data_IF_806087643772
#
_entry.id   IF_806087643772
#
_cell.length_a   1.000
_cell.length_b   1.000
_cell.length_c   1.000
_cell.angle_alpha   90.00
_cell.angle_beta   90.00
_cell.angle_gamma   90.00
#
_symmetry.space_group_name_H-M   'P 1'
#
loop_
_entity.id
_entity.type
_entity.pdbx_description
1 polymer ?
#
# COMPACT_ATOMS: atom_id res chain seq x y z
N UNK A 1 -10.56 -23.38 5.42
CA UNK A 1 -11.15 -22.43 5.81
C UNK A 1 -9.92 -21.61 5.93
N UNK A 2 -8.59 -20.64 5.08
CA UNK A 2 -7.45 -19.98 5.44
C UNK A 2 -6.83 -19.70 4.44
N UNK A 3 -6.98 -17.82 4.86
CA UNK A 3 -6.91 -16.98 3.75
C UNK A 3 -7.45 -15.35 3.41
N UNK A 4 -8.43 -15.62 4.69
CA UNK A 4 -9.29 -14.32 5.04
C UNK A 4 -8.14 -13.31 5.61
N UNK A 5 -7.15 -13.56 6.66
CA UNK A 5 -6.37 -12.87 7.91
C UNK A 5 -6.00 -12.14 7.00
N UNK A 6 -5.01 -12.27 5.55
CA UNK A 6 -3.91 -11.59 4.74
C UNK A 6 -4.49 -10.68 4.21
N UNK A 7 -5.87 -10.11 3.85
CA UNK A 7 -6.35 -8.77 2.69
C UNK A 7 -7.12 -8.19 3.82
N UNK A 8 -7.50 -6.92 3.12
CA UNK A 8 -8.34 -6.03 3.69
C UNK A 8 -9.89 -6.46 2.97
N UNK A 9 -11.05 -6.41 4.16
CA UNK A 9 -12.39 -6.85 3.59
C UNK A 9 -12.83 -5.49 3.16
N UNK A 10 -12.66 -5.64 2.18
CA UNK A 10 -13.45 -4.54 0.77
C UNK A 10 -13.97 -5.33 -0.62
N UNK A 11 -15.37 -4.50 -0.78
CA UNK A 11 -15.75 -4.91 -2.22
C UNK A 11 -15.01 -4.59 -3.57
N UNK A 12 -14.79 -5.56 -4.55
CA UNK A 12 -14.22 -5.50 -5.60
C UNK A 12 -14.70 -4.08 -6.40
N UNK A 13 -14.31 -3.13 -6.53
CA UNK A 13 -14.90 -1.99 -7.51
C UNK A 13 -13.81 -0.84 -7.76
N UNK A 14 -13.92 -0.62 -9.56
CA UNK A 14 -12.58 -0.02 -9.29
C UNK A 14 -12.36 1.23 -8.46
N UNK A 15 -13.65 1.62 -8.00
CA UNK A 15 -13.19 2.98 -7.31
C UNK A 15 -11.88 2.47 -5.85
N UNK A 16 -12.33 1.41 -5.14
CA UNK A 16 -11.44 0.75 -4.12
C UNK A 16 -10.23 -0.05 -4.72
N UNK A 17 -9.77 -0.12 -6.03
CA UNK A 17 -8.99 0.00 -6.51
C UNK A 17 -8.35 1.14 -6.00
N UNK A 18 -8.50 2.00 -7.10
CA UNK A 18 -7.53 3.22 -6.53
C UNK A 18 -7.21 3.62 -5.06
N UNK A 19 -8.51 3.77 -4.54
CA UNK A 19 -7.70 3.71 -3.24
C UNK A 19 -6.65 2.76 -2.34
N UNK A 20 -6.58 1.58 -3.24
CA UNK A 20 -5.67 0.54 -2.27
C UNK A 20 -4.12 0.81 -2.94
N UNK A 21 -4.52 1.37 -4.21
CA UNK A 21 -3.29 1.98 -5.29
C UNK A 21 -2.62 2.91 -4.49
N UNK A 22 -3.71 3.91 -4.33
CA UNK A 22 -3.02 4.77 -3.32
C UNK A 22 -2.25 4.70 -2.15
N UNK A 23 -2.91 3.78 -1.24
CA UNK A 23 -2.99 3.44 0.12
C UNK A 23 -1.19 2.56 -0.08
N UNK A 24 -1.12 1.96 -1.13
CA UNK A 24 0.03 1.16 -1.15
C UNK A 24 1.58 2.31 -1.68
N UNK A 25 0.63 3.07 -2.31
CA UNK A 25 2.13 4.31 -2.41
C UNK A 25 2.38 5.27 -1.67
N UNK A 26 1.28 5.13 -0.49
CA UNK A 26 1.79 6.20 0.50
C UNK A 26 2.21 5.34 1.46
N UNK A 27 1.78 4.03 1.84
CA UNK A 27 3.09 2.97 2.25
C UNK A 27 4.28 3.00 1.98
N UNK A 28 4.12 2.61 0.86
CA UNK A 28 5.80 2.72 0.32
C UNK A 28 6.43 4.42 0.67
N UNK A 29 6.18 5.40 0.42
CA UNK A 29 6.48 6.56 0.56
C UNK A 29 6.84 6.80 2.39
N UNK A 30 5.75 6.16 2.93
CA UNK A 30 6.17 6.73 4.57
C UNK A 30 7.03 5.61 5.13
N UNK A 31 7.04 4.66 4.45
CA UNK A 31 8.17 3.17 5.12
C UNK A 31 9.81 4.20 4.54
N UNK A 32 9.82 4.89 3.37
CA UNK A 32 11.00 5.67 2.99
C UNK A 32 11.54 6.58 4.02
N UNK A 33 10.42 7.22 4.34
CA UNK A 33 10.61 8.27 5.10
C UNK A 33 11.07 7.80 6.49
N UNK A 34 10.05 7.04 7.06
CA UNK A 34 10.43 6.77 8.45
C UNK A 34 11.80 5.68 8.61
N UNK A 35 12.21 4.95 7.46
CA UNK A 35 13.42 4.49 7.44
C UNK A 35 14.96 5.65 7.62
N UNK A 36 14.42 6.40 6.92
CA UNK A 36 15.45 7.34 7.38
C UNK A 36 15.50 8.41 8.22
N UNK A 37 14.24 8.88 8.89
CA UNK A 37 14.40 9.22 10.10
C UNK A 37 15.33 8.31 11.17
N UNK A 38 14.70 7.21 11.02
CA UNK A 38 15.20 5.90 12.17
C UNK A 38 16.89 6.06 12.26
N UNK A 39 17.62 6.02 10.76
CA UNK A 39 19.17 6.30 10.79
C UNK A 39 19.51 7.10 10.73
N UNK A 40 18.62 9.02 10.83
CA UNK A 40 18.63 9.93 11.31
C UNK A 40 19.06 9.89 12.78
N UNK A 41 18.18 9.12 13.67
CA UNK A 41 18.07 9.08 14.86
C UNK A 41 18.91 7.88 15.77
N UNK A 42 19.51 7.08 14.71
CA UNK A 42 20.07 5.89 14.98
C UNK A 42 22.13 6.65 15.24
N UNK A 43 22.31 7.41 14.22
CA UNK A 43 23.22 8.34 14.13
C UNK A 43 23.81 9.13 15.29
N UNK A 44 22.29 10.20 15.65
CA UNK A 44 22.37 11.22 17.00
C UNK A 44 22.18 9.89 18.19
N UNK A 45 21.90 9.14 18.48
CA UNK A 45 22.27 7.94 19.64
C UNK A 45 23.55 7.41 19.35
N UNK A 46 24.20 7.12 18.34
CA UNK A 46 25.81 6.70 19.05
C UNK A 46 26.37 7.86 19.26
N UNK A 47 26.24 9.07 18.79
CA UNK A 47 27.19 10.48 18.86
C UNK A 47 26.44 10.54 20.64
N UNK A 48 25.31 10.65 20.70
CA UNK A 48 25.23 11.16 22.37
C UNK A 48 25.93 9.40 23.34
N UNK A 49 25.61 8.03 22.69
CA UNK A 49 26.14 6.80 23.40
C UNK A 49 27.96 7.50 24.00
N UNK A 50 28.54 8.25 23.07
CA UNK A 50 29.98 8.17 22.94
C UNK A 50 30.05 9.39 24.03
N UNK A 51 29.62 11.03 24.12
CA UNK A 51 29.11 11.51 24.75
C UNK A 51 29.05 11.32 26.37
N UNK A 52 27.90 10.33 26.39
CA UNK A 52 27.61 9.98 27.80
C UNK A 52 28.88 8.84 28.47
N UNK A 53 29.62 8.64 27.47
CA UNK A 53 30.77 7.53 28.14
C UNK A 53 32.06 8.44 28.44
N UNK A 54 32.40 9.35 27.64
CA UNK A 54 33.56 10.75 27.87
C UNK A 54 32.81 11.53 29.47
N UNK A 55 31.64 11.73 29.41
CA UNK A 55 31.26 12.82 30.69
C UNK A 55 30.90 12.05 31.56
N UNK A 56 30.35 10.39 31.82
CA UNK A 56 30.57 9.38 32.96
C UNK A 56 32.48 9.23 33.66
N UNK A 57 32.83 9.33 32.69
CA UNK A 57 34.61 9.23 32.68
C UNK A 57 34.74 10.19 33.80
N UNK A 58 34.44 12.06 32.93
CA UNK A 58 34.74 13.60 33.52
C UNK A 58 34.18 13.54 35.09
N UNK A 59 33.08 13.20 34.61
CA UNK A 59 32.43 12.72 36.31
C UNK A 59 32.81 12.26 37.28
N UNK A 60 33.11 10.66 36.93
CA UNK A 60 34.28 9.85 38.28
C UNK A 60 35.37 10.46 38.48
N UNK A 61 36.58 11.59 37.82
CA UNK A 61 37.38 11.98 37.78
C UNK A 61 36.91 13.31 38.75
N UNK A 62 35.97 14.02 38.63
CA UNK A 62 35.62 15.30 39.34
C UNK A 62 34.73 15.09 40.77
N UNK A 63 34.39 13.70 40.70
CA UNK A 63 33.69 13.64 42.04
C UNK A 63 35.00 12.89 42.91
N UNK A 64 35.46 12.34 42.76
CA UNK A 64 37.04 11.51 43.18
C UNK A 64 37.68 13.23 43.95
N UNK A 65 37.50 13.83 42.94
CA UNK A 65 38.35 15.70 43.56
C UNK A 65 37.15 15.81 44.87
N UNK A 66 36.55 15.64 44.21
CA UNK A 66 35.06 16.23 45.71
C UNK A 66 35.35 15.43 46.91
N UNK A 67 35.27 14.25 46.45
CA UNK A 67 35.30 13.48 47.74
C UNK A 67 36.75 13.75 48.43
N UNK A 68 37.71 13.75 47.73
CA UNK A 68 38.89 14.28 48.67
C UNK A 68 38.86 15.90 49.30
N UNK A 69 38.47 17.12 48.50
CA UNK A 69 38.66 17.94 49.42
C UNK A 69 37.57 18.28 50.37
N UNK A 70 36.21 16.71 50.50
CA UNK A 70 35.37 16.85 51.56
C UNK A 70 36.30 16.00 53.02
N UNK A 71 37.32 15.53 52.42
CA UNK A 71 38.31 14.63 53.06
C UNK A 71 39.15 15.67 53.99
N UNK A 72 39.90 16.46 53.06
CA UNK A 72 40.43 17.84 53.29
C UNK A 72 39.87 18.50 54.47
N UNK A 73 38.08 18.58 54.16
CA UNK A 73 37.56 20.16 55.38
C UNK A 73 37.04 19.21 56.78
N UNK A 74 37.16 17.58 56.68
CA UNK A 74 37.03 16.65 57.78
C UNK A 74 37.95 16.74 58.52
N UNK A 75 39.16 16.53 58.00
CA UNK A 75 40.44 16.50 58.45
C UNK A 75 40.92 18.04 59.42
N UNK A 76 40.60 18.88 58.53
CA UNK A 76 40.50 20.61 58.64
C UNK A 76 39.52 21.18 59.87
N UNK A 77 38.82 20.33 60.10
CA UNK A 77 37.65 20.97 61.14
C UNK A 77 37.13 20.19 62.14
N UNK A 78 37.98 19.13 62.31
CA UNK A 78 37.67 18.20 63.22
C UNK A 78 36.32 17.27 63.16
N UNK A 79 35.92 16.74 62.11
CA UNK A 79 34.75 15.62 62.28
C UNK A 79 33.68 16.54 62.23
N UNK A 80 32.83 17.74 62.84
CA UNK A 80 31.52 17.69 63.30
C UNK A 80 31.09 19.02 62.23
N UNK A 81 31.30 19.01 61.03
CA UNK A 81 31.04 19.85 59.95
C UNK A 81 29.87 19.65 59.49
N UNK A 82 29.05 18.04 59.49
CA UNK A 82 28.05 17.63 59.09
C UNK A 82 27.03 18.49 59.55
N UNK A 83 27.10 18.37 60.88
CA UNK A 83 25.40 19.16 61.15
C UNK A 83 25.51 20.67 61.27
N UNK A 84 26.79 21.28 61.05
CA UNK A 84 26.55 22.72 61.06
C UNK A 84 25.87 23.05 59.28
N UNK A 85 26.53 22.07 58.40
CA UNK A 85 26.27 22.40 56.95
C UNK A 85 24.59 22.33 56.84
N UNK A 86 24.05 20.94 57.78
CA UNK A 86 22.27 20.29 57.97
C UNK A 86 21.79 21.85 58.29
N UNK A 87 22.01 22.39 59.29
CA UNK A 87 21.31 23.77 59.90
C UNK A 87 21.98 24.99 59.41
N UNK A 88 22.82 25.07 58.19
CA UNK A 88 23.06 25.95 57.59
C UNK A 88 22.11 25.45 56.28
N UNK A 89 21.49 25.05 56.05
CA UNK A 89 20.37 24.38 55.04
C UNK A 89 19.23 25.56 55.10
N UNK A 90 19.18 26.41 54.01
CA UNK A 90 18.05 27.37 54.04
C UNK A 90 16.92 26.83 53.46
N UNK A 91 15.60 27.22 53.71
CA UNK A 91 14.29 26.59 53.05
C UNK A 91 14.80 26.88 51.58
N UNK A 92 15.23 27.71 50.90
CA UNK A 92 15.64 28.10 49.21
C UNK A 92 16.82 27.49 48.85
N UNK A 93 16.67 26.45 48.15
CA UNK A 93 18.35 25.77 47.17
C UNK A 93 18.58 26.79 46.22
N UNK A 94 19.92 26.94 46.30
CA UNK A 94 21.04 28.05 45.85
C UNK A 94 21.01 27.01 44.47
N UNK A 95 21.03 26.05 44.17
CA UNK A 95 21.29 25.29 43.20
C UNK A 95 19.93 24.70 42.65
N UNK A 96 19.58 25.35 41.28
CA UNK A 96 18.03 24.39 41.18
C UNK A 96 18.66 24.28 39.42
N UNK A 97 17.48 23.84 39.02
CA UNK A 97 17.57 22.55 37.39
C UNK A 97 16.11 23.22 36.53
N UNK A 98 16.80 23.68 35.78
CA UNK A 98 15.73 24.62 34.30
C UNK A 98 15.95 23.56 33.52
N UNK A 99 14.55 23.07 33.41
CA UNK A 99 14.24 22.32 31.90
C UNK A 99 14.41 23.23 30.91
N UNK A 100 15.22 22.94 29.66
CA UNK A 100 14.70 23.14 28.18
C UNK A 100 14.28 22.03 27.56
N UNK A 101 13.75 22.49 26.07
CA UNK A 101 13.35 21.21 25.23
C UNK A 101 14.17 21.59 24.08
N UNK A 102 15.19 20.32 23.57
CA UNK A 102 15.96 20.98 22.52
C UNK A 102 15.04 19.38 21.23
N UNK A 103 15.02 20.16 20.16
CA UNK A 103 14.54 19.29 19.27
C UNK A 103 15.59 18.62 18.16
N UNK A 104 15.68 17.36 18.42
CA UNK A 104 16.54 16.33 17.71
C UNK A 104 15.51 15.55 16.51
N UNK A 105 16.02 16.09 15.19
CA UNK A 105 15.29 14.97 14.03
C UNK A 105 14.23 14.95 14.31
N UNK A 106 12.74 15.55 14.78
CA UNK A 106 11.72 15.89 15.14
C UNK A 106 11.32 14.73 16.10
N UNK A 107 12.08 14.92 17.28
CA UNK A 107 12.00 14.28 18.89
C UNK A 107 12.23 15.32 19.70
N UNK A 108 11.22 15.65 20.65
CA UNK A 108 11.70 17.07 21.62
C UNK A 108 12.42 16.18 22.43
N UNK A 109 13.61 16.72 22.89
CA UNK A 109 14.25 15.63 24.35
C UNK A 109 14.50 17.13 25.16
N UNK A 110 14.09 16.89 26.53
CA UNK A 110 14.26 17.19 27.69
C UNK A 110 16.05 17.71 27.86
N UNK A 111 16.59 18.84 28.16
CA UNK A 111 17.82 19.36 27.97
C UNK A 111 17.73 20.18 29.84
N UNK A 112 18.65 19.33 30.47
CA UNK A 112 18.75 20.23 31.85
C UNK A 112 20.08 21.47 32.28
N UNK A 113 19.42 22.52 32.67
CA UNK A 113 20.65 23.67 33.02
C UNK A 113 20.85 23.77 34.29
N UNK A 114 21.80 23.85 34.89
CA UNK A 114 22.23 24.65 36.59
C UNK A 114 21.70 26.41 36.03
N UNK A 115 21.12 26.48 37.20
CA UNK A 115 20.58 27.56 37.70
C UNK A 115 21.16 27.85 38.84
N UNK A 116 22.29 28.80 39.32
CA UNK A 116 22.79 29.15 40.37
C UNK A 116 22.51 30.26 40.87
N UNK A 117 21.72 30.87 41.98
CA UNK A 117 21.30 32.13 42.27
C UNK A 117 22.59 32.42 43.02
N UNK A 118 23.31 33.18 42.99
CA UNK A 118 24.68 33.78 43.76
C UNK A 118 24.25 34.33 45.00
N UNK A 119 22.54 34.76 44.75
CA UNK A 119 22.36 36.12 46.23
C UNK A 119 21.58 35.20 47.41
N UNK A 120 21.68 33.83 47.38
CA UNK A 120 21.65 32.89 48.17
C UNK A 120 23.29 32.42 48.46
N UNK A 121 23.56 32.45 49.81
CA UNK A 121 24.84 32.22 50.41
C UNK A 121 24.44 31.22 51.69
N UNK A 122 24.50 30.08 51.85
CA UNK A 122 23.79 28.99 52.85
C UNK A 122 24.91 28.73 53.41
N UNK A 123 26.20 29.04 53.48
CA UNK A 123 27.28 28.69 54.31
C UNK A 123 28.43 30.08 54.82
N UNK A 124 27.21 30.73 55.23
CA UNK A 124 28.09 32.38 55.67
C UNK A 124 28.74 32.02 57.27
N UNK A 125 28.25 31.07 57.87
CA UNK A 125 29.03 30.72 59.33
C UNK A 125 29.56 29.84 59.52
N UNK A 126 29.54 28.53 58.34
CA UNK A 126 30.06 27.68 58.30
C UNK A 126 31.49 27.54 58.29
N UNK A 127 32.05 28.62 57.88
CA UNK A 127 33.54 29.34 57.23
C UNK A 127 33.87 29.97 58.36
N UNK A 128 33.79 30.57 59.46
CA UNK A 128 34.43 31.46 60.15
C UNK A 128 35.85 30.58 61.53
N UNK A 129 35.37 29.05 61.07
CA UNK A 129 35.99 28.61 62.86
C UNK A 129 37.59 28.26 61.93
N UNK A 130 38.07 27.17 62.59
CA UNK A 130 38.90 26.35 61.27
C UNK A 130 39.05 25.38 60.05
N UNK A 131 39.55 25.75 59.01
CA UNK A 131 39.70 25.10 58.00
C UNK A 131 38.30 25.70 56.85
N UNK A 132 37.99 27.27 57.00
CA UNK A 132 37.02 27.93 55.81
C UNK A 132 37.44 27.78 55.38
N UNK A 133 39.01 27.94 54.66
CA UNK A 133 39.47 27.86 53.32
C UNK A 133 39.20 26.70 52.69
N UNK A 134 39.50 25.87 53.27
CA UNK A 134 39.14 24.32 52.83
C UNK A 134 37.45 23.75 52.72
N UNK A 135 36.68 25.02 53.38
CA UNK A 135 35.37 24.28 53.19
C UNK A 135 34.93 25.41 51.97
N UNK A 136 35.42 26.43 51.85
CA UNK A 136 35.04 27.58 50.73
C UNK A 136 35.67 26.38 49.07
N UNK A 137 36.81 26.03 48.89
CA UNK A 137 37.56 25.24 47.97
C UNK A 137 36.34 24.14 47.88
N UNK A 138 36.38 23.32 48.64
CA UNK A 138 34.95 22.03 48.20
C UNK A 138 34.06 22.49 47.73
N UNK A 139 33.49 23.61 48.54
CA UNK A 139 32.30 24.17 48.01
C UNK A 139 31.93 24.40 46.25
N UNK A 140 33.72 25.00 46.08
CA UNK A 140 33.56 25.26 44.87
C UNK A 140 34.11 24.07 43.81
N UNK A 141 34.45 23.16 44.17
CA UNK A 141 34.70 21.56 43.78
C UNK A 141 33.15 21.21 43.64
N UNK A 142 32.14 20.89 44.77
CA UNK A 142 31.77 20.03 44.57
C UNK A 142 30.28 20.66 43.58
N UNK A 143 30.76 22.46 43.39
CA UNK A 143 29.64 23.55 42.98
C UNK A 143 29.81 22.70 41.05
N UNK A 144 30.85 22.69 41.29
CA UNK A 144 31.40 22.15 39.80
C UNK A 144 31.01 20.66 39.69
N UNK A 145 31.56 19.85 40.46
CA UNK A 145 30.55 18.50 39.95
C UNK A 145 29.27 18.53 39.82
N UNK A 146 28.42 18.92 40.80
CA UNK A 146 26.85 19.35 40.40
C UNK A 146 26.70 19.69 39.13
N UNK A 147 27.10 20.21 38.78
CA UNK A 147 27.09 21.10 37.02
C UNK A 147 27.12 19.98 36.15
N UNK A 148 28.39 19.54 36.27
CA UNK A 148 29.05 18.15 35.35
C UNK A 148 27.98 16.78 35.45
N UNK A 149 26.83 16.54 36.75
CA UNK A 149 26.23 15.85 36.81
C UNK A 149 24.85 16.18 36.39
N UNK A 150 24.43 17.49 36.52
CA UNK A 150 23.31 18.05 35.81
C UNK A 150 23.57 17.51 33.96
N UNK A 151 24.63 18.08 33.76
CA UNK A 151 25.43 17.79 32.40
C UNK A 151 24.76 16.21 31.45
N UNK A 152 25.26 14.94 32.71
CA UNK A 152 25.10 14.01 32.25
C UNK A 152 24.05 13.46 32.34
N UNK A 153 23.08 14.20 33.82
CA UNK A 153 21.67 13.36 33.45
C UNK A 153 20.90 13.61 32.11
N UNK A 154 21.14 14.98 31.88
CA UNK A 154 20.14 15.71 30.66
C UNK A 154 20.88 14.39 29.36
N UNK A 155 22.13 14.14 29.45
CA UNK A 155 22.11 13.26 28.53
C UNK A 155 21.97 11.76 28.64
N UNK A 156 21.51 11.38 29.83
CA UNK A 156 21.14 10.21 30.06
C UNK A 156 19.57 10.09 29.74
N UNK A 157 18.61 11.49 30.33
CA UNK A 157 17.04 11.52 29.89
C UNK A 157 17.13 11.32 28.65
N UNK A 158 17.73 12.17 27.95
CA UNK A 158 17.66 12.48 26.43
C UNK A 158 17.98 10.69 25.73
N UNK A 159 18.99 10.15 26.10
CA UNK A 159 19.20 8.85 26.05
C UNK A 159 18.05 7.80 26.08
N UNK A 160 17.38 7.72 27.09
CA UNK A 160 16.50 6.48 26.94
C UNK A 160 15.15 6.98 26.13
N UNK A 161 14.83 8.92 26.39
CA UNK A 161 13.70 9.40 25.33
C UNK A 161 13.86 8.89 24.00
N UNK A 162 15.19 8.99 23.58
CA UNK A 162 15.55 8.24 21.74
C UNK A 162 15.27 7.09 22.12
N UNK A 163 16.19 6.11 22.55
CA UNK A 163 16.45 4.56 22.01
C UNK A 163 14.30 4.35 22.14
N UNK A 164 13.61 4.73 23.10
CA UNK A 164 11.81 4.70 22.81
C UNK A 164 11.70 4.56 21.72
N UNK A 165 11.97 6.38 21.00
CA UNK A 165 11.63 6.71 19.64
C UNK A 165 12.01 5.82 18.90
N UNK A 166 13.52 5.59 19.04
CA UNK A 166 13.73 4.58 18.11
C UNK A 166 13.03 2.94 17.66
N UNK A 167 12.74 2.45 19.12
CA UNK A 167 11.83 1.15 19.12
C UNK A 167 10.96 1.42 18.15
N UNK A 168 10.28 2.43 18.79
CA UNK A 168 8.71 2.72 18.32
C UNK A 168 8.96 2.61 16.65
N UNK A 169 9.93 3.24 16.17
CA UNK A 169 10.11 4.09 15.06
C UNK A 169 10.51 2.74 13.60
N UNK A 170 11.48 1.78 14.55
CA UNK A 170 12.03 0.48 13.64
C UNK A 170 10.48 -0.23 14.00
N UNK A 171 9.41 -0.65 14.59
CA UNK A 171 8.70 -1.33 14.58
C UNK A 171 7.52 -0.80 13.86
N UNK A 172 7.48 0.61 13.71
CA UNK A 172 6.86 0.93 12.78
C UNK A 172 6.84 0.29 11.03
N UNK A 173 8.43 0.66 11.36
CA UNK A 173 8.99 0.56 9.36
C UNK A 173 8.32 -0.85 9.18
N UNK A 174 8.71 -1.65 10.37
CA UNK A 174 9.09 -2.91 9.82
C UNK A 174 7.47 -3.90 9.90
N UNK A 175 6.71 -2.85 10.45
CA UNK A 175 5.16 -3.21 10.61
C UNK A 175 4.48 -3.07 9.11
N UNK A 176 5.02 -1.61 8.37
CA UNK A 176 4.85 -1.04 6.86
C UNK A 176 5.29 -2.39 5.81
N UNK A 177 6.31 -3.07 6.27
CA UNK A 177 6.95 -3.97 5.50
C UNK A 177 6.55 -5.31 5.42
N UNK A 178 6.22 -5.55 6.56
CA UNK A 178 5.81 -7.05 6.60
C UNK A 178 4.44 -7.11 6.79
N UNK A 179 3.70 -6.29 7.35
CA UNK A 179 2.22 -6.70 7.53
C UNK A 179 1.56 -5.95 6.39
N UNK A 180 1.48 -4.24 6.34
CA UNK A 180 0.92 -3.22 5.79
C UNK A 180 1.25 -3.86 4.14
N UNK A 181 2.07 -3.45 3.59
CA UNK A 181 2.68 -3.74 2.32
C UNK A 181 2.32 -4.52 1.47
N UNK A 182 1.99 -6.52 1.94
CA UNK A 182 2.07 -7.55 1.53
C UNK A 182 0.79 -7.48 1.47
N UNK A 183 -0.57 -7.43 2.72
CA UNK A 183 -1.43 -7.25 3.10
C UNK A 183 -2.14 -6.33 1.90
N UNK A 184 -1.95 -5.13 1.66
CA UNK A 184 -2.17 -4.12 0.53
C UNK A 184 -2.07 -4.84 -0.98
N UNK A 185 -1.24 -5.15 -1.16
CA UNK A 185 -0.75 -5.84 -2.61
C UNK A 185 -1.40 -7.29 -2.74
N UNK A 186 -1.87 -7.83 -1.78
CA UNK A 186 -2.67 -9.35 -1.91
C UNK A 186 -4.22 -8.94 -2.29
N UNK A 187 -4.82 -7.32 -1.44
CA UNK A 187 -5.68 -6.98 -1.59
C UNK A 187 -5.96 -6.51 -3.21
N UNK A 188 -4.80 -6.04 -3.73
CA UNK A 188 -4.99 -4.85 -4.52
C UNK A 188 -4.98 -6.32 -5.57
N UNK A 189 -4.60 -7.53 -5.77
CA UNK A 189 -4.75 -8.33 -6.57
C UNK A 189 -5.60 -9.24 -6.69
N UNK A 190 -6.51 -9.53 -5.64
CA UNK A 190 -7.79 -9.88 -5.24
C UNK A 190 -8.87 -8.80 -6.06
N UNK A 191 -8.73 -7.63 -5.96
CA UNK A 191 -9.68 -6.79 -6.81
C UNK A 191 -9.43 -6.81 -8.38
N UNK A 192 -8.25 -7.22 -8.65
CA UNK A 192 -7.85 -7.13 -10.11
C UNK A 192 -8.53 -8.18 -10.74
N UNK A 193 -8.41 -9.56 -9.48
CA UNK A 193 -8.97 -10.90 -10.37
C UNK A 193 -10.49 -11.00 -10.05
N UNK A 194 -11.17 -10.00 -9.67
CA UNK A 194 -12.43 -10.05 -9.36
C UNK A 194 -12.99 -9.42 -10.35
N UNK A 195 -12.24 -8.10 -10.54
CA UNK A 195 -12.65 -6.83 -11.94
C UNK A 195 -12.46 -7.83 -13.27
N UNK A 196 -11.57 -8.22 -13.45
CA UNK A 196 -11.60 -9.11 -14.74
C UNK A 196 -12.18 -10.44 -15.05
N UNK A 197 -12.64 -11.08 -13.96
CA UNK A 197 -13.61 -12.28 -13.99
C UNK A 197 -15.00 -11.26 -14.34
N UNK A 198 -15.23 -10.26 -13.76
CA UNK A 198 -17.03 -9.49 -13.69
C UNK A 198 -16.62 -9.04 -15.31
N UNK A 199 -15.38 -8.34 -16.01
CA UNK A 199 -14.83 -7.62 -17.19
C UNK A 199 -15.49 -9.09 -18.34
N UNK A 200 -14.51 -10.28 -17.86
CA UNK A 200 -14.99 -11.64 -18.67
C UNK A 200 -16.14 -12.25 -18.73
N UNK A 201 -17.20 -11.78 -18.04
CA UNK A 201 -18.65 -12.08 -17.79
C UNK A 201 -19.46 -11.69 -18.39
N UNK A 202 -18.89 -10.13 -18.91
CA UNK A 202 -19.90 -8.95 -19.48
C UNK A 202 -19.72 -9.16 -20.92
N UNK A 203 -17.95 -9.01 -21.17
CA UNK A 203 -17.53 -9.67 -22.65
C UNK A 203 -18.22 -11.09 -23.43
N UNK A 204 -18.48 -11.90 -22.33
CA UNK A 204 -19.35 -13.26 -22.49
C UNK A 204 -20.64 -12.74 -23.13
N UNK A 205 -21.38 -12.25 -22.24
CA UNK A 205 -22.60 -11.40 -22.24
C UNK A 205 -22.94 -10.87 -23.78
N UNK A 206 -22.10 -9.89 -24.05
CA UNK A 206 -22.32 -9.19 -25.62
C UNK A 206 -21.99 -10.08 -26.76
N UNK A 207 -20.40 -11.23 -26.59
CA UNK A 207 -20.53 -11.84 -27.76
C UNK A 207 -21.80 -12.56 -28.15
N UNK A 208 -22.66 -13.27 -26.57
CA UNK A 208 -23.94 -14.06 -27.11
C UNK A 208 -24.92 -13.00 -27.86
N UNK A 209 -24.76 -12.00 -27.07
CA UNK A 209 -25.67 -10.91 -27.46
C UNK A 209 -25.88 -10.45 -29.12
N UNK A 210 -24.65 -10.45 -29.39
CA UNK A 210 -24.27 -9.84 -31.17
C UNK A 210 -24.70 -11.21 -31.58
N UNK A 211 -23.88 -12.54 -31.31
CA UNK A 211 -24.59 -13.77 -31.96
C UNK A 211 -25.61 -13.89 -32.43
N UNK A 212 -26.74 -13.96 -31.20
CA UNK A 212 -27.98 -14.10 -31.83
C UNK A 212 -28.40 -12.87 -32.47
N UNK A 213 -27.64 -11.49 -32.24
CA UNK A 213 -28.45 -10.69 -33.48
C UNK A 213 -27.79 -11.06 -35.01
N UNK A 214 -26.66 -11.39 -35.02
CA UNK A 214 -26.50 -11.66 -36.09
C UNK A 214 -26.93 -13.18 -36.54
N UNK A 215 -27.33 -13.94 -36.55
CA UNK A 215 -28.61 -15.33 -36.09
C UNK A 215 -30.08 -14.85 -36.84
N UNK A 216 -30.58 -13.53 -35.75
CA UNK A 216 -31.73 -13.11 -36.34
C UNK A 216 -31.95 -12.09 -37.69
N UNK A 217 -30.33 -11.26 -37.87
CA UNK A 217 -30.15 -10.69 -39.39
C UNK A 217 -30.46 -11.54 -40.60
N UNK A 218 -29.30 -12.47 -40.27
CA UNK A 218 -28.78 -13.40 -41.30
C UNK A 218 -30.18 -14.33 -41.76
N UNK A 219 -30.77 -14.68 -40.97
CA UNK A 219 -32.90 -15.32 -41.06
C UNK A 219 -33.78 -13.95 -41.70
N UNK A 220 -33.60 -12.99 -41.33
CA UNK A 220 -34.54 -11.72 -41.82
C UNK A 220 -34.16 -11.51 -43.67
N UNK A 221 -32.08 -11.94 -43.66
CA UNK A 221 -31.84 -11.56 -45.03
C UNK A 221 -32.70 -13.14 -45.52
N UNK A 222 -32.22 -13.91 -45.27
CA UNK A 222 -32.60 -15.07 -46.03
C UNK A 222 -34.36 -15.16 -46.01
N UNK A 223 -34.90 -14.63 -45.78
CA UNK A 223 -36.48 -14.45 -45.88
C UNK A 223 -36.82 -13.26 -46.64
N UNK A 224 -36.25 -12.13 -46.94
CA UNK A 224 -36.00 -11.78 -47.87
C UNK A 224 -35.53 -12.30 -49.06
N UNK A 225 -34.58 -13.08 -49.57
CA UNK A 225 -34.24 -13.42 -50.40
C UNK A 225 -34.43 -14.70 -51.07
N UNK A 226 -35.40 -15.47 -50.09
CA UNK A 226 -36.75 -16.97 -50.22
C UNK A 226 -37.99 -15.21 -50.97
N UNK A 227 -38.26 -14.81 -50.18
CA UNK A 227 -39.67 -14.06 -50.91
C UNK A 227 -39.26 -12.95 -52.16
N UNK A 228 -38.21 -12.33 -52.54
CA UNK A 228 -37.63 -12.01 -53.91
C UNK A 228 -37.57 -13.27 -55.15
N UNK A 229 -36.93 -14.85 -54.71
CA UNK A 229 -36.90 -15.75 -55.42
C UNK A 229 -38.36 -15.90 -55.69
N UNK A 230 -39.43 -16.02 -54.41
CA UNK A 230 -40.42 -16.55 -54.59
C UNK A 230 -41.33 -15.79 -55.90
N UNK A 231 -41.05 -14.24 -55.51
CA UNK A 231 -41.36 -13.21 -56.83
C UNK A 231 -41.11 -13.42 -57.95
N UNK A 232 -39.91 -13.98 -58.27
CA UNK A 232 -39.45 -14.52 -59.58
C UNK A 232 -39.81 -15.30 -60.09
N UNK A 233 -39.94 -16.24 -59.50
CA UNK A 233 -40.31 -17.53 -59.92
C UNK A 233 -41.93 -17.26 -60.53
N UNK A 234 -42.71 -16.73 -59.31
CA UNK A 234 -44.19 -16.01 -59.91
C UNK A 234 -43.82 -15.10 -61.00
N UNK A 235 -43.00 -14.15 -61.47
CA UNK A 235 -42.82 -13.72 -62.90
C UNK A 235 -42.38 -14.76 -63.54
N UNK A 236 -41.97 -15.48 -63.45
CA UNK A 236 -41.14 -16.65 -64.66
C UNK A 236 -42.30 -17.66 -64.89
N UNK A 237 -43.38 -17.75 -63.83
CA UNK A 237 -44.98 -18.65 -64.33
C UNK A 237 -45.52 -17.87 -64.88
N UNK A 238 -45.66 -16.48 -64.35
CA UNK A 238 -46.27 -15.54 -65.32
C UNK A 238 -45.97 -15.52 -66.80
N UNK A 239 -44.49 -15.39 -67.34
CA UNK A 239 -44.10 -15.57 -68.20
C UNK A 239 -44.41 -16.45 -69.11
N UNK A 240 -44.12 -17.96 -67.85
CA UNK A 240 -44.78 -19.15 -69.14
C UNK A 240 -45.62 -19.61 -69.09
N UNK A 241 -46.85 -18.74 -68.62
CA UNK A 241 -48.55 -18.75 -68.87
C UNK A 241 -48.60 -18.34 -70.07
N UNK A 242 -47.94 -16.92 -70.16
CA UNK A 242 -48.05 -16.18 -71.29
C UNK A 242 -47.20 -16.75 -72.49
N UNK A 243 -46.41 -17.29 -72.44
CA UNK A 243 -45.90 -17.98 -73.57
C UNK A 243 -46.74 -19.56 -74.02
N UNK A 244 -47.79 -20.32 -73.23
CA UNK A 244 -48.58 -21.10 -73.60
C UNK A 244 -49.82 -20.36 -74.32
N UNK A 245 -49.95 -19.30 -73.71
CA UNK A 245 -51.34 -18.58 -74.02
C UNK A 245 -51.08 -18.16 -75.52
N UNK A 246 -49.75 -17.66 -75.81
CA UNK A 246 -49.58 -17.40 -77.42
C UNK A 246 -49.47 -18.84 -78.18
N UNK A 247 -48.87 -19.65 -77.43
CA UNK A 247 -48.71 -21.30 -78.15
C UNK A 247 -50.14 -21.53 -78.75
N UNK A 248 -50.93 -21.51 -77.55
CA UNK A 248 -52.62 -21.91 -77.86
C UNK A 248 -52.99 -20.96 -78.92
N UNK A 249 -52.97 -19.59 -78.85
CA UNK A 249 -53.16 -18.64 -80.00
C UNK A 249 -52.78 -19.28 -81.22
N UNK A 250 -52.04 -19.87 -81.31
CA UNK A 250 -50.97 -20.09 -82.60
C UNK A 250 -52.01 -21.85 -83.07
N UNK A 251 -52.04 -22.35 -82.29
CA UNK A 251 -52.42 -23.72 -82.44
C UNK A 251 -54.63 -23.93 -82.86
N UNK A 252 -55.12 -22.70 -82.62
CA UNK A 252 -56.38 -22.57 -82.87
C UNK A 252 -56.47 -22.32 -84.37
N UNK A 253 -54.90 -21.42 -84.99
CA UNK A 253 -55.35 -21.01 -86.34
C UNK A 253 -54.69 -21.95 -87.57
N UNK A 254 -54.05 -23.01 -87.17
CA UNK A 254 -53.94 -24.12 -87.92
C UNK A 254 -54.98 -25.75 -88.44
N UNK A 255 -55.30 -25.43 -88.13
CA UNK A 255 -56.64 -26.77 -88.02
C UNK A 255 -57.65 -26.48 -89.25
N UNK A 256 -57.38 -25.94 -90.29
CA UNK A 256 -58.68 -26.48 -91.33
C UNK A 256 -57.65 -26.95 -92.95
N UNK A 257 -57.50 -28.00 -92.66
CA UNK A 257 -57.27 -28.62 -93.95
C UNK A 257 -56.46 -29.90 -93.74
N UNK A 258 -56.76 -31.15 -94.34
CA UNK A 258 -56.69 -32.25 -94.33
C UNK A 258 -55.74 -32.91 -95.44
N UNK A 259 -54.84 -33.46 -95.38
CA UNK A 259 -54.81 -34.79 -96.31
C UNK A 259 -53.63 -35.69 -96.13
N UNK A 260 -52.91 -37.19 -95.45
CA UNK A 260 -52.98 -38.40 -95.84
C UNK A 260 -52.16 -38.92 -95.75
N UNK A 261 -51.74 -39.62 -95.39
CA UNK A 261 -50.69 -41.12 -95.59
C UNK A 261 -49.55 -41.03 -96.16
N UNK A 262 -48.54 -41.78 -95.86
CA UNK A 262 -48.18 -43.27 -95.49
C UNK A 262 -46.94 -43.17 -95.01
N UNK A 263 -46.30 -44.45 -93.91
CA UNK A 263 -45.86 -45.11 -93.64
C UNK A 263 -43.95 -45.26 -93.27
N UNK A 264 -43.52 -45.55 -92.14
CA UNK A 264 -42.96 -46.42 -91.79
C UNK A 264 -41.35 -46.93 -92.32
N UNK A 265 -40.34 -46.15 -91.96
CA UNK A 265 -39.55 -47.83 -90.87
C UNK A 265 -38.09 -47.46 -90.35
N UNK A 266 -38.04 -48.05 -88.84
CA UNK A 266 -37.14 -48.62 -88.18
C UNK A 266 -36.06 -47.84 -87.36
N UNK A 267 -35.89 -48.64 -86.43
CA UNK A 267 -34.38 -48.78 -85.80
C UNK A 267 -34.03 -48.10 -85.13
N UNK A 268 -33.30 -48.02 -83.69
CA UNK A 268 -33.10 -48.70 -82.93
C UNK A 268 -32.61 -48.09 -81.73
N UNK A 269 -32.54 -48.24 -80.24
CA UNK A 269 -32.52 -49.48 -79.64
C UNK A 269 -32.25 -49.05 -78.04
N UNK A 270 -33.44 -49.73 -76.90
CA UNK A 270 -32.84 -50.07 -76.10
C UNK A 270 -32.51 -48.87 -74.92
N UNK A 271 -33.54 -48.94 -73.58
CA UNK A 271 -33.84 -49.65 -72.53
C UNK A 271 -32.95 -49.47 -71.27
N UNK A 272 -33.69 -48.70 -70.31
CA UNK A 272 -34.11 -49.65 -69.13
C UNK A 272 -33.36 -48.94 -68.29
N UNK A 273 -33.83 -49.13 -66.76
CA UNK A 273 -34.53 -49.36 -66.15
C UNK A 273 -34.66 -48.52 -65.05
N UNK A 274 -35.72 -47.89 -64.07
CA UNK A 274 -36.22 -48.44 -62.88
C UNK A 274 -35.39 -48.69 -61.52
N UNK A 275 -35.10 -48.29 -60.23
CA UNK A 275 -35.94 -47.65 -59.70
C UNK A 275 -35.81 -47.26 -58.20
N UNK A 276 -36.61 -46.87 -57.03
CA UNK A 276 -36.60 -46.49 -55.80
C UNK A 276 -35.69 -46.46 -54.35
N UNK A 277 -36.36 -45.32 -54.03
CA UNK A 277 -36.56 -45.29 -52.66
C UNK A 277 -35.47 -44.48 -51.90
N UNK A 278 -35.70 -43.22 -51.30
CA UNK A 278 -35.38 -42.54 -50.11
C UNK A 278 -34.60 -42.94 -48.83
N UNK A 279 -33.82 -42.13 -48.19
CA UNK A 279 -33.65 -41.58 -46.97
C UNK A 279 -32.57 -41.75 -46.49
N UNK A 280 -31.94 -41.35 -45.57
CA UNK A 280 -31.12 -40.74 -44.31
C UNK A 280 -29.29 -40.65 -44.33
N UNK A 281 -29.43 -39.53 -43.98
CA UNK A 281 -28.07 -39.94 -42.62
C UNK A 281 -26.39 -39.50 -43.37
N UNK A 282 -26.14 -38.37 -43.17
CA UNK A 282 -24.81 -37.92 -41.90
C UNK A 282 -23.52 -38.13 -43.08
N UNK A 283 -22.66 -37.07 -43.14
CA UNK A 283 -21.57 -36.97 -42.91
C UNK A 283 -21.02 -35.63 -42.48
N UNK A 284 -20.67 -35.79 -40.60
CA UNK A 284 -19.37 -35.45 -40.60
C UNK A 284 -18.21 -33.83 -41.43
N UNK A 285 -17.88 -32.94 -41.01
CA UNK A 285 -17.08 -31.96 -41.73
C UNK A 285 -16.22 -32.05 -40.35
N UNK A 286 -14.66 -32.56 -40.80
CA UNK A 286 -13.52 -32.00 -40.22
C UNK A 286 -13.38 -30.69 -39.89
#
# INVERSE_FOLDING_TARGET
MSGAGNREQVFPTRMTLGVMKGKLKGAQTGHSLLKRKSEALTKRFRDITKRIDDAKRKMGRVMQTAAFSLAEVSYATGGNIGFQVQESISNNARFKVKSRQENVSGVYLPQFEADINESINDFKMTGLGRGGQQIQKAREVYSKSVETLVDLASLQTAFVILDDVIKVTNRRVNAIEHVIIPRTENTISYINSELDELDREEFYRLKKVQEKKQIATAAADALMAAKKLKEEQDRLNELEKHEIDDVEKLVVKDEVVKEEESEVNTKANDDDNTDLVNETEGDVIF
#
